data_IF_837339980412
#
_entry.id   IF_837339980412
#
_cell.length_a   1.000
_cell.length_b   1.000
_cell.length_c   1.000
_cell.angle_alpha   90.00
_cell.angle_beta   90.00
_cell.angle_gamma   90.00
#
_symmetry.space_group_name_H-M   'P 1'
#
loop_
_entity.id
_entity.type
_entity.pdbx_description
1 polymer ?
#
# COMPACT_ATOMS: atom_id res chain seq x y z
N UNK A 1 -5.83 -19.79 25.57
CA UNK A 1 -6.02 -18.35 24.64
C UNK A 1 -6.04 -18.93 23.34
N UNK A 2 -6.97 -17.93 22.64
CA UNK A 2 -7.44 -18.28 21.49
C UNK A 2 -6.59 -17.64 20.78
N UNK A 3 -5.54 -18.68 19.80
CA UNK A 3 -4.71 -18.49 19.17
C UNK A 3 -5.26 -17.02 18.14
N UNK A 4 -4.41 -16.07 18.83
CA UNK A 4 -4.59 -14.60 17.72
C UNK A 4 -3.69 -14.57 15.98
N UNK A 5 -5.20 -14.39 15.10
CA UNK A 5 -5.58 -14.55 13.89
C UNK A 5 -4.62 -13.37 13.39
N UNK A 6 -3.55 -13.54 12.99
CA UNK A 6 -3.37 -12.62 12.18
C UNK A 6 -3.86 -12.30 10.38
N UNK A 7 -4.15 -11.69 9.64
CA UNK A 7 -4.64 -11.04 8.64
C UNK A 7 -3.24 -11.59 7.24
N UNK A 8 -3.78 -12.53 6.39
CA UNK A 8 -2.77 -12.50 5.38
C UNK A 8 -2.07 -11.33 4.97
N UNK A 9 -2.99 -10.24 3.96
CA UNK A 9 -3.23 -9.59 3.47
C UNK A 9 -3.76 -8.04 4.67
N UNK A 10 -2.95 -7.34 4.93
CA UNK A 10 -3.32 -5.84 5.32
C UNK A 10 -3.09 -5.18 4.26
N UNK A 11 -4.08 -3.93 4.14
CA UNK A 11 -3.55 -2.79 3.49
C UNK A 11 -3.72 -1.57 4.64
N UNK A 12 -2.88 -0.46 3.80
CA UNK A 12 -2.98 0.60 5.13
C UNK A 12 -3.25 2.12 4.46
N UNK A 13 -4.14 2.52 4.31
CA UNK A 13 -4.43 4.29 3.77
C UNK A 13 -3.51 5.29 5.33
N UNK A 14 -2.66 5.88 5.01
CA UNK A 14 -1.80 6.68 5.66
C UNK A 14 -1.83 7.77 5.92
N UNK A 15 -3.09 8.35 6.53
CA UNK A 15 -3.63 9.62 6.24
C UNK A 15 -3.41 10.50 7.53
N UNK A 16 -3.58 11.73 7.44
CA UNK A 16 -3.42 12.40 8.82
C UNK A 16 -1.81 13.23 9.28
N UNK A 17 0.07 12.90 8.20
CA UNK A 17 0.53 13.24 8.18
C UNK A 17 0.54 14.41 8.44
N UNK A 18 0.00 15.34 7.52
CA UNK A 18 -0.24 17.21 7.52
C UNK A 18 -0.68 17.54 8.77
N UNK A 19 -2.10 16.65 9.07
CA UNK A 19 -2.57 17.35 10.29
C UNK A 19 -1.85 17.09 11.45
N UNK A 20 -1.18 16.09 11.50
CA UNK A 20 -0.50 15.65 12.86
C UNK A 20 0.94 17.19 12.79
N UNK A 21 1.45 17.54 11.71
CA UNK A 21 2.15 18.92 11.31
C UNK A 21 2.02 19.74 11.95
N UNK A 22 0.60 20.35 11.43
CA UNK A 22 -0.05 21.32 12.34
C UNK A 22 -0.27 21.49 13.13
N UNK A 23 -0.85 20.39 14.00
CA UNK A 23 -0.61 20.63 15.31
C UNK A 23 0.13 20.66 16.41
N UNK A 24 1.22 19.97 15.40
CA UNK A 24 2.70 20.45 16.35
C UNK A 24 3.37 21.25 15.95
N UNK A 25 3.05 22.52 14.98
CA UNK A 25 3.46 23.80 14.94
C UNK A 25 4.67 23.48 13.93
N UNK A 26 4.93 22.59 12.98
CA UNK A 26 5.63 21.72 11.87
C UNK A 26 5.11 22.26 10.80
N UNK A 27 6.32 22.42 9.78
CA UNK A 27 5.80 21.94 8.72
C UNK A 27 5.44 20.82 7.62
N UNK A 28 4.60 21.04 6.58
CA UNK A 28 3.79 19.43 6.22
C UNK A 28 4.69 18.50 6.05
N UNK A 29 6.22 18.94 5.03
CA UNK A 29 7.07 18.09 4.91
C UNK A 29 7.50 17.25 6.16
N UNK A 30 7.59 17.81 7.47
CA UNK A 30 8.16 16.88 8.52
C UNK A 30 7.25 15.82 8.62
N UNK A 31 5.78 16.12 8.67
CA UNK A 31 4.92 15.15 8.77
C UNK A 31 4.73 13.88 8.52
N UNK A 32 4.74 14.47 6.63
CA UNK A 32 5.24 13.27 5.41
C UNK A 32 6.99 12.30 6.44
N UNK A 33 7.78 13.22 6.19
CA UNK A 33 9.05 12.23 6.91
C UNK A 33 9.14 11.40 7.74
N UNK A 34 8.46 11.95 9.41
CA UNK A 34 7.91 11.28 10.18
C UNK A 34 6.90 9.61 9.75
N UNK A 35 5.92 10.10 9.53
CA UNK A 35 5.21 8.62 8.50
C UNK A 35 6.28 8.27 7.48
N UNK A 36 7.09 8.53 6.77
CA UNK A 36 7.94 7.49 6.31
C UNK A 36 8.63 6.38 7.31
N UNK A 37 9.21 7.61 8.32
CA UNK A 37 9.84 6.61 9.42
C UNK A 37 8.67 5.37 10.36
N UNK A 38 7.56 6.06 10.47
CA UNK A 38 6.30 5.43 10.71
C UNK A 38 5.74 3.91 10.68
N UNK A 39 6.41 4.05 8.76
CA UNK A 39 5.91 3.26 7.68
C UNK A 39 7.05 2.30 7.59
N UNK A 40 8.09 2.84 7.80
CA UNK A 40 9.45 1.63 7.84
C UNK A 40 9.23 0.56 9.21
N UNK A 41 8.72 1.21 10.13
CA UNK A 41 8.84 0.57 11.95
C UNK A 41 7.57 -0.64 11.84
N UNK A 42 6.57 0.10 11.78
CA UNK A 42 4.95 -0.43 11.47
C UNK A 42 5.18 -1.82 10.02
N UNK A 43 5.65 -1.18 9.19
CA UNK A 43 5.62 -2.33 7.88
C UNK A 43 6.81 -3.44 8.54
N UNK A 44 7.94 -3.22 8.75
CA UNK A 44 8.80 -4.34 9.70
C UNK A 44 8.03 -4.96 10.73
N UNK A 45 7.57 -4.46 11.64
CA UNK A 45 6.54 -4.99 12.49
C UNK A 45 5.47 -5.86 11.86
N UNK A 46 4.78 -5.71 10.78
CA UNK A 46 3.31 -6.50 10.46
C UNK A 46 3.87 -7.73 10.24
N UNK A 47 5.19 -7.70 9.17
CA UNK A 47 5.53 -8.97 9.05
C UNK A 47 6.03 -10.25 9.44
N UNK A 48 6.62 -9.43 10.72
CA UNK A 48 7.31 -9.98 12.41
C UNK A 48 5.99 -10.54 13.06
N UNK A 49 4.76 -9.75 12.44
CA UNK A 49 3.59 -10.29 13.49
C UNK A 49 3.01 -11.43 12.13
N UNK A 50 3.28 -11.80 11.46
CA UNK A 50 2.89 -12.43 10.39
C UNK A 50 1.72 -12.86 9.44
N UNK A 51 2.30 -11.03 8.87
CA UNK A 51 1.35 -10.66 7.79
C UNK A 51 2.12 -11.13 6.66
N UNK A 52 1.75 -11.21 5.58
CA UNK A 52 2.42 -12.15 4.48
C UNK A 52 2.19 -10.63 3.21
N UNK A 53 0.95 -10.36 2.98
CA UNK A 53 1.27 -9.25 2.30
C UNK A 53 0.52 -7.91 2.78
N UNK A 54 1.36 -6.55 2.90
CA UNK A 54 1.20 -5.73 3.32
C UNK A 54 1.17 -4.43 1.85
N UNK A 55 -0.03 -3.63 1.56
CA UNK A 55 0.11 -2.55 0.85
C UNK A 55 -0.26 -1.27 1.35
N UNK A 56 0.07 -0.39 0.73
CA UNK A 56 0.39 0.76 1.33
C UNK A 56 0.03 1.88 0.26
N UNK A 57 -0.84 2.88 0.80
CA UNK A 57 -1.10 4.06 -0.15
C UNK A 57 -0.06 5.24 0.24
N UNK A 58 0.89 4.86 -0.69
CA UNK A 58 1.97 6.15 -0.77
C UNK A 58 1.83 7.48 -1.64
N UNK A 59 1.15 7.36 -2.83
CA UNK A 59 0.73 8.69 -3.73
C UNK A 59 -0.82 8.30 -4.61
N UNK A 60 -1.40 8.63 -4.39
CA UNK A 60 -3.18 8.84 -5.15
C UNK A 60 -2.27 9.38 -6.71
N UNK A 61 -3.34 9.02 -7.86
CA UNK A 61 -3.07 9.83 -9.06
C UNK A 61 -4.28 11.12 -8.66
N UNK A 62 -4.69 11.47 -8.04
CA UNK A 62 -5.06 12.75 -7.82
C UNK A 62 -4.33 13.90 -6.80
N UNK A 63 -3.24 12.93 -5.80
CA UNK A 63 -2.03 13.89 -5.10
C UNK A 63 -1.26 14.66 -6.46
N UNK A 64 -1.50 14.57 -7.49
CA UNK A 64 -0.60 15.54 -8.53
C UNK A 64 -1.37 16.76 -8.83
N UNK A 65 -2.69 16.95 -7.97
CA UNK A 65 -3.25 18.10 -7.99
C UNK A 65 -2.70 19.43 -6.65
N UNK A 66 -1.89 18.45 -6.29
CA UNK A 66 -1.62 19.49 -4.90
C UNK A 66 -0.34 20.42 -5.38
N UNK A 67 0.65 21.09 -4.74
CA UNK A 67 1.52 22.08 -5.87
C UNK A 67 2.71 21.53 -6.05
N UNK A 68 3.27 22.09 -7.03
CA UNK A 68 4.83 21.26 -7.83
C UNK A 68 5.92 21.03 -6.39
N UNK A 69 5.48 22.08 -5.55
CA UNK A 69 6.75 21.81 -4.39
C UNK A 69 6.39 20.44 -3.65
N UNK A 70 5.15 20.63 -3.06
CA UNK A 70 4.44 18.99 -2.41
C UNK A 70 4.76 18.00 -3.28
N UNK A 71 4.68 17.95 -4.62
CA UNK A 71 4.31 16.39 -5.17
C UNK A 71 6.24 16.53 -5.39
N UNK A 72 6.85 17.33 -5.78
CA UNK A 72 8.57 17.45 -6.00
C UNK A 72 9.58 16.64 -5.29
N UNK A 73 8.49 17.63 -3.19
CA UNK A 73 9.09 17.02 -2.02
C UNK A 73 8.97 15.60 -1.92
N UNK A 74 7.94 15.04 -1.76
CA UNK A 74 7.24 13.70 -1.99
C UNK A 74 7.98 12.89 -2.71
N UNK A 75 8.53 13.12 -4.12
CA UNK A 75 9.21 12.36 -4.78
C UNK A 75 10.69 12.17 -4.48
N UNK A 76 11.17 13.27 -3.85
CA UNK A 76 12.48 13.29 -4.05
C UNK A 76 12.42 12.39 -2.07
N UNK A 77 11.39 12.72 -0.93
CA UNK A 77 11.11 11.49 -0.38
C UNK A 77 11.57 9.98 -0.52
N UNK A 78 10.62 9.89 -1.42
CA UNK A 78 10.52 8.48 -2.11
C UNK A 78 11.50 7.86 -2.38
N UNK A 79 12.34 8.32 -3.23
CA UNK A 79 13.61 8.15 -3.82
C UNK A 79 14.36 8.14 -2.92
N UNK A 80 14.52 8.67 -1.93
CA UNK A 80 15.60 8.86 -0.46
C UNK A 80 15.08 7.48 0.07
N UNK A 81 13.63 7.39 0.48
CA UNK A 81 13.59 6.14 0.84
C UNK A 81 13.73 5.09 0.69
N UNK A 82 13.57 5.12 -0.56
CA UNK A 82 14.02 3.73 -1.30
C UNK A 82 15.00 3.32 -1.74
N UNK A 83 15.95 4.07 -1.36
CA UNK A 83 17.50 3.76 -1.32
C UNK A 83 18.03 3.38 -0.46
N UNK A 84 17.58 4.10 1.00
CA UNK A 84 17.62 3.92 2.63
C UNK A 84 17.54 2.66 2.66
N UNK A 85 15.88 2.01 2.45
CA UNK A 85 15.35 1.06 2.90
C UNK A 85 15.27 -0.29 2.57
N UNK A 86 15.68 -0.14 1.13
CA UNK A 86 16.13 -1.45 0.19
C UNK A 86 16.73 -2.62 0.79
N UNK A 87 18.20 -2.28 1.15
CA UNK A 87 19.26 -3.41 2.14
C UNK A 87 18.21 -4.03 3.11
N UNK A 88 17.44 -3.30 3.77
CA UNK A 88 16.92 -3.75 5.13
C UNK A 88 15.69 -4.66 4.81
N UNK A 89 14.86 -3.99 3.98
CA UNK A 89 14.16 -5.38 2.96
C UNK A 89 14.73 -6.68 2.71
N UNK A 90 15.94 -6.19 1.11
CA UNK A 90 16.58 -7.24 1.25
C UNK A 90 16.92 -8.36 2.32
N UNK A 91 17.40 -7.72 3.27
CA UNK A 91 18.11 -8.49 4.22
C UNK A 91 16.89 -9.54 5.00
N UNK A 92 15.87 -8.84 5.16
CA UNK A 92 14.90 -9.35 5.84
C UNK A 92 14.06 -10.52 5.27
N UNK A 93 14.51 -10.51 3.55
CA UNK A 93 13.86 -11.58 2.60
C UNK A 93 11.84 -10.71 1.96
N UNK A 94 12.27 -9.55 2.48
CA UNK A 94 10.53 -8.97 2.08
C UNK A 94 10.83 -8.36 0.37
N UNK A 95 10.09 -9.20 -0.01
CA UNK A 95 9.76 -8.97 -1.61
C UNK A 95 9.17 -6.94 -1.53
N UNK A 96 9.83 -6.56 -2.79
CA UNK A 96 8.97 -4.89 -2.72
C UNK A 96 8.07 -4.91 -4.19
N UNK A 97 7.31 -4.63 -4.34
CA UNK A 97 6.44 -4.71 -5.21
C UNK A 97 5.75 -3.11 -5.82
N UNK A 98 5.64 -2.75 -6.90
CA UNK A 98 4.74 -1.34 -6.90
C UNK A 98 3.91 -1.55 -7.41
N UNK A 99 2.65 -1.12 -6.92
CA UNK A 99 1.30 -0.97 -7.87
C UNK A 99 0.95 0.89 -8.21
N UNK A 100 1.07 0.64 -9.69
CA UNK A 100 0.14 1.65 -9.86
C UNK A 100 1.15 2.35 -11.67
N UNK A 101 0.59 3.32 -12.15
CA UNK A 101 1.12 4.10 -13.50
C UNK A 101 2.74 4.25 -13.22
N UNK A 102 3.79 4.18 -14.25
CA UNK A 102 5.09 4.85 -14.53
C UNK A 102 5.07 6.08 -15.75
N UNK A 103 3.77 6.23 -15.78
CA UNK A 103 3.90 7.37 -16.92
C UNK A 103 3.69 8.60 -16.01
N UNK A 104 3.77 9.81 -16.10
CA UNK A 104 3.90 10.83 -15.54
C UNK A 104 4.70 11.01 -14.06
N UNK A 105 5.48 9.51 -13.61
CA UNK A 105 6.56 9.26 -12.72
C UNK A 105 8.25 10.70 -13.32
N UNK A 106 8.49 11.10 -12.36
CA UNK A 106 9.86 11.77 -12.96
C UNK A 106 11.24 10.17 -12.92
N UNK A 107 11.72 10.16 -14.51
CA UNK A 107 12.66 9.72 -14.62
C UNK A 107 13.71 8.64 -13.65
N UNK A 108 14.32 9.65 -12.89
CA UNK A 108 14.99 9.36 -11.11
C UNK A 108 13.73 8.51 -10.16
N UNK A 109 13.04 8.57 -10.16
CA UNK A 109 11.74 8.15 -9.46
C UNK A 109 11.30 6.55 -10.22
N UNK A 110 11.13 6.27 -11.16
CA UNK A 110 10.98 5.15 -12.00
C UNK A 110 12.45 4.37 -11.79
N UNK A 111 13.91 4.37 -12.45
CA UNK A 111 14.82 3.88 -12.01
C UNK A 111 15.09 3.81 -10.67
N UNK A 112 14.31 4.41 -9.72
CA UNK A 112 14.87 4.09 -8.53
C UNK A 112 13.36 2.76 -7.65
N UNK A 113 12.46 2.96 -8.01
CA UNK A 113 11.53 2.12 -8.30
C UNK A 113 11.90 0.23 -8.93
N UNK A 114 12.92 0.08 -10.07
CA UNK A 114 13.14 -0.68 -11.06
C UNK A 114 14.14 -1.22 -9.92
N UNK A 115 15.60 -0.67 -9.57
CA UNK A 115 16.36 -0.65 -8.77
C UNK A 115 15.78 -1.31 -7.01
N UNK A 116 14.67 -1.02 -6.84
CA UNK A 116 14.14 -1.24 -5.46
C UNK A 116 13.32 -2.82 -5.25
N UNK A 117 12.85 -2.76 -6.97
CA UNK A 117 11.88 -3.85 -7.28
C UNK A 117 13.07 -5.35 -7.29
N UNK A 118 14.20 -4.71 -8.12
CA UNK A 118 14.95 -6.30 -8.82
C UNK A 118 16.27 -6.60 -7.64
N UNK A 119 16.32 -5.29 -6.79
CA UNK A 119 17.31 -6.19 -5.48
C UNK A 119 16.50 -6.72 -4.47
N UNK A 120 14.75 -6.66 -4.46
CA UNK A 120 14.60 -7.65 -3.62
C UNK A 120 13.58 -8.45 -4.15
N UNK A 121 13.57 -8.65 -5.01
CA UNK A 121 12.95 -9.66 -6.38
C UNK A 121 12.86 -11.25 -5.48
N UNK A 122 14.04 -11.59 -5.07
CA UNK A 122 14.04 -13.31 -4.44
C UNK A 122 13.59 -13.14 -3.17
N UNK A 123 12.73 -12.15 -2.58
CA UNK A 123 12.15 -12.26 -1.08
C UNK A 123 10.67 -13.06 -1.12
N UNK A 124 11.15 -14.17 0.05
CA UNK A 124 10.10 -14.92 0.53
C UNK A 124 9.46 -15.18 1.89
N UNK A 125 9.76 -13.89 2.48
CA UNK A 125 9.62 -13.78 4.03
C UNK A 125 7.82 -13.10 3.67
N UNK A 126 7.55 -12.14 2.82
CA UNK A 126 6.21 -11.63 2.73
C UNK A 126 6.61 -10.39 1.62
N UNK A 127 5.63 -9.76 0.96
CA UNK A 127 5.19 -9.15 -0.27
C UNK A 127 4.92 -7.65 0.36
N UNK A 128 5.67 -6.64 0.35
CA UNK A 128 5.60 -5.10 0.66
C UNK A 128 4.85 -4.52 -1.27
N UNK A 129 3.46 -4.33 -0.73
CA UNK A 129 3.25 -3.31 -2.15
C UNK A 129 3.16 -2.39 -1.84
N UNK A 130 3.54 -0.96 -2.57
CA UNK A 130 3.76 0.22 -2.55
C UNK A 130 2.81 0.57 -3.59
N UNK A 131 1.31 1.05 -3.41
CA UNK A 131 0.65 2.18 -4.16
C UNK A 131 1.46 3.32 -4.37
N UNK A 132 1.66 3.68 -5.41
CA UNK A 132 2.33 4.75 -6.29
C UNK A 132 1.90 5.35 -7.43
N UNK A 133 1.25 6.30 -7.61
CA UNK A 133 0.92 7.03 -8.72
C UNK A 133 -0.45 6.15 -9.05
N UNK A 134 -1.20 5.61 -7.94
CA UNK A 134 -1.98 4.53 -7.89
C UNK A 134 -3.10 4.91 -7.77
N UNK A 135 -4.19 4.34 -8.42
CA UNK A 135 -5.92 5.10 -8.23
C UNK A 135 -6.52 3.64 -8.59
N UNK A 136 -8.00 3.03 -8.00
CA UNK A 136 -8.04 1.35 -8.34
C UNK A 136 -9.38 1.72 -9.64
N UNK A 137 -10.07 3.02 -9.89
CA UNK A 137 -10.57 3.02 -11.28
C UNK A 137 -9.41 2.86 -12.25
N UNK A 138 -8.20 3.33 -12.34
CA UNK A 138 -7.07 3.40 -13.37
C UNK A 138 -7.20 2.31 -13.57
N UNK A 139 -6.37 1.08 -12.42
CA UNK A 139 -6.02 -0.28 -12.53
C UNK A 139 -7.00 -0.91 -12.98
N UNK A 140 -8.50 -0.80 -12.81
CA UNK A 140 -9.20 -1.74 -13.26
C UNK A 140 -9.32 -1.35 -15.09
N UNK A 141 -8.95 -0.09 -15.37
CA UNK A 141 -9.35 0.24 -16.81
C UNK A 141 -8.53 -0.23 -17.50
N UNK A 142 -7.28 -0.06 -16.91
CA UNK A 142 -5.86 -0.35 -17.40
C UNK A 142 -5.91 -2.30 -17.87
N UNK A 143 -6.80 -2.75 -16.56
CA UNK A 143 -6.20 -4.28 -16.61
C UNK A 143 -7.51 -4.61 -18.19
N UNK A 144 -8.41 -3.93 -17.86
CA UNK A 144 -9.60 -4.07 -18.98
C UNK A 144 -8.68 -3.88 -20.65
N UNK A 145 -7.73 -2.63 -20.56
CA UNK A 145 -7.23 -2.38 -21.91
C UNK A 145 -6.12 -3.39 -22.12
N UNK A 146 -5.65 -4.35 -21.06
CA UNK A 146 -4.89 -5.25 -21.22
C UNK A 146 -5.52 -6.16 -21.94
N UNK A 147 -6.11 -6.82 -21.02
CA UNK A 147 -7.12 -7.77 -21.58
C UNK A 147 -8.45 -7.87 -22.72
N UNK A 148 -8.78 -7.04 -22.81
CA UNK A 148 -9.01 -6.87 -24.55
C UNK A 148 -7.98 -6.61 -25.61
N UNK A 149 -6.70 -6.49 -24.75
CA UNK A 149 -5.77 -6.75 -26.10
C UNK A 149 -5.38 -8.18 -26.37
N UNK A 150 -5.02 -8.81 -25.04
CA UNK A 150 -5.17 -10.36 -25.14
C UNK A 150 -6.10 -11.34 -25.92
N UNK A 151 -7.30 -10.54 -25.61
CA UNK A 151 -7.95 -11.22 -26.05
C UNK A 151 -8.30 -11.29 -27.40
N UNK A 152 -7.96 -9.81 -28.25
CA UNK A 152 -8.21 -9.39 -29.32
C UNK A 152 -6.78 -10.41 -30.00
N UNK A 153 -5.47 -10.66 -29.51
CA UNK A 153 -4.78 -11.56 -29.86
C UNK A 153 -4.84 -13.55 -29.62
N UNK A 154 -5.72 -13.83 -29.17
CA UNK A 154 -6.04 -15.19 -29.02
C UNK A 154 -5.10 -15.67 -27.94
N UNK A 155 -4.45 -14.69 -27.18
CA UNK A 155 -3.85 -15.36 -25.51
C UNK A 155 -4.56 -15.86 -24.30
N UNK A 156 -6.32 -15.41 -24.65
CA UNK A 156 -6.91 -15.00 -23.39
C UNK A 156 -8.47 -16.08 -23.56
N UNK A 157 -9.03 -16.58 -23.17
CA UNK A 157 -10.23 -17.14 -23.26
C UNK A 157 -11.26 -16.19 -21.98
N UNK A 158 -12.49 -16.00 -22.59
CA UNK A 158 -13.51 -14.69 -21.73
C UNK A 158 -14.22 -15.49 -21.22
N UNK A 159 -14.23 -16.60 -21.05
CA UNK A 159 -15.16 -17.47 -20.31
C UNK A 159 -13.80 -18.14 -19.13
N UNK A 160 -13.02 -18.11 -19.57
CA UNK A 160 -12.35 -19.06 -18.57
C UNK A 160 -10.46 -17.80 -18.28
N UNK A 161 -10.43 -17.12 -17.61
CA UNK A 161 -9.67 -16.52 -17.22
C UNK A 161 -9.82 -15.70 -15.78
N UNK A 162 -8.24 -15.35 -15.31
CA UNK A 162 -8.38 -14.69 -13.92
C UNK A 162 -8.22 -13.32 -14.58
N UNK A 163 -9.15 -12.38 -13.86
CA UNK A 163 -8.83 -11.05 -13.99
C UNK A 163 -7.68 -10.34 -13.03
N UNK A 164 -7.31 -10.88 -11.52
CA UNK A 164 -7.01 -10.78 -10.54
C UNK A 164 -4.99 -10.58 -11.16
N UNK A 165 -4.68 -10.93 -12.61
CA UNK A 165 -3.87 -11.29 -13.04
C UNK A 165 -3.74 -10.22 -14.41
N UNK A 166 -4.72 -9.37 -14.45
CA UNK A 166 -4.83 -7.78 -14.60
C UNK A 166 -4.13 -7.07 -14.68
N UNK A 167 -4.42 -7.29 -13.35
CA UNK A 167 -4.18 -6.16 -12.53
C UNK A 167 -2.97 -5.79 -12.39
N UNK A 168 -2.36 -4.54 -11.50
CA UNK A 168 -0.99 -4.20 -11.73
C UNK A 168 0.19 -5.26 -10.88
N UNK A 169 -0.51 -5.65 -9.92
CA UNK A 169 -0.03 -6.86 -9.01
C UNK A 169 -0.70 -7.64 -8.79
N UNK A 170 -0.67 -9.46 -9.20
CA UNK A 170 -0.96 -10.77 -8.60
C UNK A 170 -0.84 -11.00 -7.55
N UNK A 171 -1.86 -9.89 -6.16
CA UNK A 171 -2.16 -10.04 -4.84
C UNK A 171 -3.52 -10.92 -4.54
N UNK A 172 -3.03 -11.81 -3.82
CA UNK A 172 -4.24 -11.81 -2.79
C UNK A 172 -5.47 -11.20 -2.06
N UNK A 173 -6.51 -11.39 -2.20
CA UNK A 173 -7.25 -10.53 -2.01
C UNK A 173 -6.87 -9.25 -0.27
N UNK A 174 -7.59 -8.55 -0.36
CA UNK A 174 -7.37 -7.91 1.28
C UNK A 174 -8.38 -8.10 2.31
N UNK A 175 -7.67 -8.94 3.13
CA UNK A 175 -8.19 -9.71 4.15
C UNK A 175 -8.78 -8.08 5.36
N UNK A 176 -7.89 -7.24 5.47
CA UNK A 176 -8.09 -6.08 6.47
C UNK A 176 -7.48 -4.83 6.36
N UNK A 177 -8.52 -3.75 5.74
CA UNK A 177 -8.12 -2.40 5.66
C UNK A 177 -7.91 -1.76 7.17
N UNK A 178 -6.27 -0.74 6.92
CA UNK A 178 -6.41 0.05 8.07
C UNK A 178 -6.54 1.31 7.27
N UNK A 179 -7.39 2.36 7.98
CA UNK A 179 -7.19 3.93 7.64
C UNK A 179 -7.12 4.82 9.01
N UNK A 180 -5.74 5.70 8.78
CA UNK A 180 -5.80 6.75 9.92
C UNK A 180 -6.58 7.70 9.89
N UNK A 181 -6.32 8.55 11.11
CA UNK A 181 -6.75 9.96 11.36
C UNK A 181 -8.56 10.46 10.63
N UNK A 182 -9.16 9.27 11.34
CA UNK A 182 -10.77 9.42 11.72
C UNK A 182 -11.39 9.76 10.20
N UNK A 183 -10.86 9.01 9.26
CA UNK A 183 -11.54 9.25 7.71
C UNK A 183 -12.23 8.10 7.38
N UNK A 184 -13.77 7.74 7.31
CA UNK A 184 -14.41 6.94 7.04
C UNK A 184 -14.48 6.66 5.61
N UNK A 185 -13.58 6.25 4.87
CA UNK A 185 -13.55 6.41 3.33
C UNK A 185 -12.55 5.35 2.20
N UNK A 186 -12.55 4.94 1.83
CA UNK A 186 -11.09 4.21 0.91
C UNK A 186 -10.70 4.61 -0.10
N UNK A 187 -11.32 5.86 -0.82
CA UNK A 187 -10.73 7.12 -1.70
C UNK A 187 -9.66 6.55 -2.90
N UNK A 188 -10.30 5.56 -3.21
CA UNK A 188 -10.38 4.76 -4.53
C UNK A 188 -9.06 4.07 -4.58
N UNK A 189 -8.73 3.22 -3.28
CA UNK A 189 -7.78 2.36 -3.04
C UNK A 189 -7.56 0.85 -3.19
N UNK A 190 -7.27 0.56 -4.15
CA UNK A 190 -7.09 -1.25 -4.40
C UNK A 190 -8.83 -1.72 -4.09
N UNK A 191 -9.72 -0.95 -5.23
CA UNK A 191 -10.98 -1.42 -5.32
C UNK A 191 -11.58 -3.14 -5.54
N UNK A 192 -10.87 -3.48 -6.19
CA UNK A 192 -11.00 -4.71 -6.53
C UNK A 192 -10.57 -5.66 -5.44
N UNK A 193 -9.55 -5.60 -5.00
CA UNK A 193 -8.91 -6.47 -4.01
C UNK A 193 -9.56 -6.11 -2.65
N UNK A 194 -10.21 -4.85 -2.38
CA UNK A 194 -11.06 -4.75 -0.92
C UNK A 194 -12.43 -5.37 -1.20
N UNK A 195 -12.80 -6.25 -2.25
CA UNK A 195 -14.36 -6.73 -2.03
C UNK A 195 -14.80 -7.16 -0.83
N UNK A 196 -14.24 -7.62 0.23
CA UNK A 196 -14.38 -8.70 1.37
C UNK A 196 -13.85 -8.19 2.21
N UNK A 197 -12.88 -7.07 1.91
CA UNK A 197 -12.52 -6.43 3.45
C UNK A 197 -12.68 -6.46 4.92
N UNK A 198 -12.34 -6.58 5.66
CA UNK A 198 -13.28 -5.91 7.52
C UNK A 198 -12.23 -4.17 6.78
N UNK A 199 -12.88 -3.57 7.26
CA UNK A 199 -12.43 -2.19 7.53
C UNK A 199 -12.31 -1.55 8.90
N UNK A 200 -11.18 -0.68 9.09
CA UNK A 200 -10.71 -0.34 11.19
C UNK A 200 -10.02 1.02 10.68
N UNK A 201 -10.92 2.25 10.93
CA UNK A 201 -10.93 3.32 11.37
C UNK A 201 -10.30 3.79 12.70
N UNK A 202 -8.90 4.25 12.39
CA UNK A 202 -8.84 4.79 13.73
C UNK A 202 -8.51 6.46 13.95
N UNK A 203 -8.98 7.43 14.94
CA UNK A 203 -8.73 8.73 14.99
C UNK A 203 -7.14 8.89 14.65
N UNK A 204 -6.16 7.86 15.21
CA UNK A 204 -4.83 8.19 15.13
C UNK A 204 -4.20 8.82 14.23
N UNK A 205 -3.27 9.51 14.23
CA UNK A 205 -2.44 10.12 12.55
C UNK A 205 -1.36 9.34 12.22
N UNK A 206 -1.03 9.14 11.32
CA UNK A 206 0.03 7.88 10.60
C UNK A 206 0.91 8.02 11.22
N UNK A 207 1.63 9.20 11.53
CA UNK A 207 3.08 9.61 12.47
C UNK A 207 3.09 8.76 13.89
N UNK A 208 1.79 8.82 14.40
CA UNK A 208 1.63 8.65 15.63
C UNK A 208 1.29 6.75 15.45
N UNK A 209 0.96 6.12 14.68
CA UNK A 209 0.49 4.79 14.68
C UNK A 209 1.48 3.91 14.40
N UNK A 210 1.84 3.35 15.61
CA UNK A 210 3.34 2.69 16.32
C UNK A 210 2.39 1.35 15.81
N UNK A 211 3.17 0.32 16.83
CA UNK A 211 3.28 -1.11 17.21
C UNK A 211 2.02 -1.65 17.96
N UNK A 212 2.02 -0.76 19.32
CA UNK A 212 0.54 -1.09 19.43
C UNK A 212 -0.70 -0.60 19.05
N UNK A 213 -0.67 0.86 18.37
CA UNK A 213 -1.80 1.03 17.51
C UNK A 213 -1.64 -0.22 16.53
N UNK A 214 -1.03 -0.82 15.69
CA UNK A 214 -0.92 -1.85 14.77
C UNK A 214 -1.70 -2.93 15.66
N UNK A 215 -1.32 -3.44 16.72
CA UNK A 215 -1.69 -4.41 17.59
C UNK A 215 -3.17 -4.35 18.39
N UNK A 216 -3.63 -3.21 18.40
CA UNK A 216 -5.01 -2.65 19.03
C UNK A 216 -5.97 -3.05 17.28
N UNK A 217 -5.39 -2.83 15.97
CA UNK A 217 -6.24 -2.69 15.08
C UNK A 217 -6.17 -4.73 15.01
N UNK A 218 -5.54 -5.47 15.13
CA UNK A 218 -5.28 -6.17 14.89
C UNK A 218 -6.09 -7.40 15.90
N UNK A 219 -6.45 -7.06 16.97
CA UNK A 219 -7.37 -6.92 18.29
C UNK A 219 -8.56 -7.23 17.69
N UNK A 220 -9.04 -5.63 17.37
CA UNK A 220 -10.37 -5.28 16.82
C UNK A 220 -10.72 -6.35 15.48
N UNK A 221 -9.99 -6.44 14.63
CA UNK A 221 -9.61 -7.79 13.69
C UNK A 221 -10.71 -8.97 14.27
N UNK A 222 -9.69 -9.55 14.80
CA UNK A 222 -9.96 -10.94 15.78
C UNK A 222 -11.62 -10.92 16.79
N UNK A 223 -11.93 -9.35 16.76
CA UNK A 223 -13.43 -9.61 17.28
C UNK A 223 -14.70 -9.73 16.43
N UNK A 224 -13.91 -9.48 14.96
CA UNK A 224 -15.16 -9.71 14.07
C UNK A 224 -15.85 -10.89 13.67
N UNK A 225 -16.99 -11.21 13.56
CA UNK A 225 -16.86 -12.52 12.60
C UNK A 225 -17.41 -12.42 11.18
N UNK A 226 -16.28 -13.13 10.78
CA UNK A 226 -16.25 -13.18 9.11
C UNK A 226 -17.03 -14.14 8.46
N UNK A 227 -18.39 -13.86 7.88
CA UNK A 227 -19.33 -14.99 7.11
C UNK A 227 -19.17 -14.88 6.04
N UNK A 228 -18.42 -14.05 4.90
CA UNK A 228 -18.17 -14.27 3.73
C UNK A 228 -19.56 -14.92 2.84
N UNK A 229 -20.53 -14.04 3.62
CA UNK A 229 -21.97 -14.45 2.73
C UNK A 229 -22.73 -15.96 2.94
N UNK A 230 -22.61 -16.62 3.91
CA UNK A 230 -22.89 -17.93 4.92
C UNK A 230 -23.46 -17.36 5.85
#
# INVERSE_FOLDING_TARGET
MSDRIVPNHVAIIMDGNRRWAKEKGKKASLGHLEGSKTLEETGMYAFKSGVKYLSVFAFSTENFKRSEEEVGYLMDLIIKKFKSTCSKFEKNGIKVVISGRRDNLRPDVVKAISELERRTKDGTVGVFNICLNYGGQAEIEDAVKKLAKDYKDGKVDLDNFDFNSYLYQDLPPIDFLIRTSGEERISNFMLYQLAYSELYFTPVYFPDFKEKEFDLAIDEYNKRKRRFGG
#
